data_IF_447860517252
#
_entry.id   IF_447860517252
#
_cell.length_a   1.000
_cell.length_b   1.000
_cell.length_c   1.000
_cell.angle_alpha   90.00
_cell.angle_beta   90.00
_cell.angle_gamma   90.00
#
_symmetry.space_group_name_H-M   'P 1'
#
loop_
_entity.id
_entity.type
_entity.pdbx_description
1 polymer ?
#
# COMPACT_ATOMS: atom_id res chain seq x y z
N UNK A 1 0.10 13.14 -19.46
CA UNK A 1 0.03 12.14 -18.25
C UNK A 1 0.80 10.99 -17.50
N UNK A 2 1.66 11.08 -16.78
CA UNK A 2 2.72 9.62 -16.79
C UNK A 2 2.08 8.77 -15.76
N UNK A 3 1.68 8.04 -15.61
CA UNK A 3 1.51 6.72 -14.60
C UNK A 3 2.73 6.35 -14.19
N UNK A 4 2.27 6.33 -13.01
CA UNK A 4 3.46 5.94 -11.54
C UNK A 4 3.40 4.44 -11.18
N UNK A 5 3.91 3.59 -10.40
CA UNK A 5 4.12 2.68 -9.22
C UNK A 5 4.40 3.36 -8.00
N UNK A 6 3.22 3.27 -7.25
CA UNK A 6 3.10 4.38 -5.60
C UNK A 6 3.09 2.84 -4.59
N UNK A 7 4.05 3.04 -3.43
CA UNK A 7 3.74 2.41 -2.55
C UNK A 7 2.88 3.29 -1.75
N UNK A 8 1.71 2.39 -1.01
CA UNK A 8 0.89 3.17 0.40
C UNK A 8 0.66 2.83 1.32
N UNK A 9 1.14 2.79 2.39
CA UNK A 9 0.87 2.72 3.65
C UNK A 9 0.40 3.38 4.79
N UNK A 10 0.36 2.73 6.22
CA UNK A 10 0.51 3.50 7.19
C UNK A 10 0.76 2.46 8.39
N UNK A 11 1.68 3.07 8.94
CA UNK A 11 2.74 2.51 9.94
C UNK A 11 2.29 3.59 11.31
N UNK A 12 2.44 2.47 12.23
CA UNK A 12 2.76 3.42 13.84
C UNK A 12 4.24 4.45 14.28
N UNK A 13 4.46 4.67 15.19
CA UNK A 13 5.78 4.96 15.02
C UNK A 13 6.74 4.53 15.30
N UNK A 14 6.75 2.98 15.57
CA UNK A 14 7.65 1.61 15.64
C UNK A 14 7.83 0.99 14.26
N UNK A 15 6.65 1.09 13.28
CA UNK A 15 7.15 0.58 11.67
C UNK A 15 6.09 -0.01 11.97
N UNK A 16 5.21 -0.62 12.85
CA UNK A 16 3.83 -1.63 12.56
C UNK A 16 2.70 -1.20 11.79
N UNK A 17 2.41 -2.26 11.02
CA UNK A 17 1.77 -2.20 9.62
C UNK A 17 0.37 -3.27 9.60
N UNK A 18 0.32 -3.74 10.44
CA UNK A 18 -0.25 -5.11 11.02
C UNK A 18 -0.48 -5.63 12.02
N UNK A 19 -1.29 -6.35 12.65
CA UNK A 19 -1.29 -7.30 13.48
C UNK A 19 -2.74 -8.44 13.27
N UNK A 20 -2.31 -9.85 13.35
CA UNK A 20 -3.30 -10.78 13.10
C UNK A 20 -4.32 -10.66 11.42
N UNK A 21 -3.03 -10.11 10.59
CA UNK A 21 -3.29 -9.91 8.88
C UNK A 21 -4.21 -8.96 8.76
N UNK A 22 -4.50 -7.82 10.10
CA UNK A 22 -5.40 -6.76 9.71
C UNK A 22 -4.71 -5.42 10.20
N UNK A 23 -5.33 -4.46 9.95
CA UNK A 23 -4.74 -2.90 10.64
C UNK A 23 -5.23 -3.14 12.17
N UNK A 24 -4.12 -3.04 12.94
CA UNK A 24 -4.26 -3.06 14.90
C UNK A 24 -5.10 -1.22 15.07
N UNK A 25 -5.55 -0.09 13.86
CA UNK A 25 -5.64 0.97 14.38
C UNK A 25 -7.15 0.90 13.32
N UNK A 26 -8.50 1.67 13.80
CA UNK A 26 -8.96 2.49 13.13
C UNK A 26 -9.68 3.86 12.90
N UNK A 27 -8.93 4.23 11.76
CA UNK A 27 -8.94 5.85 11.45
C UNK A 27 -9.82 6.13 9.78
N UNK A 28 -11.08 6.64 10.85
CA UNK A 28 -11.89 6.86 9.51
C UNK A 28 -11.43 7.47 8.23
N UNK A 29 -10.83 8.61 8.72
CA UNK A 29 -9.94 9.73 8.03
C UNK A 29 -8.81 9.20 7.42
N UNK A 30 -8.41 8.12 7.27
CA UNK A 30 -7.27 7.56 7.01
C UNK A 30 -7.65 6.25 5.48
N UNK A 31 -8.51 6.06 6.06
CA UNK A 31 -9.26 4.91 5.22
C UNK A 31 -10.11 6.14 4.16
N UNK A 32 -10.55 6.91 4.27
CA UNK A 32 -10.85 8.00 3.37
C UNK A 32 -9.94 8.21 2.21
N UNK A 33 -8.82 8.28 2.75
CA UNK A 33 -7.40 8.94 1.68
C UNK A 33 -7.08 7.79 1.12
N UNK A 34 -6.68 6.73 2.05
CA UNK A 34 -6.78 5.71 0.97
C UNK A 34 -7.41 5.32 0.18
N UNK A 35 -9.18 5.18 0.28
CA UNK A 35 -9.91 5.07 -1.01
C UNK A 35 -9.84 6.36 -1.79
N UNK A 36 -9.95 7.41 -1.70
CA UNK A 36 -9.39 8.37 -2.78
C UNK A 36 -8.45 8.72 -3.60
N UNK A 37 -7.71 8.11 -3.05
CA UNK A 37 -6.11 8.11 -3.45
C UNK A 37 -5.97 6.82 -4.28
N UNK A 38 -6.98 5.75 -4.17
CA UNK A 38 -6.96 4.19 -4.97
C UNK A 38 -8.01 4.41 -6.10
N UNK A 39 -8.63 5.09 -6.33
CA UNK A 39 -10.03 4.78 -6.72
C UNK A 39 -9.80 4.86 -8.22
N UNK A 40 -10.21 4.24 -9.15
CA UNK A 40 -10.33 4.26 -10.55
C UNK A 40 -9.25 4.25 -11.08
N UNK A 41 -8.02 3.75 -9.99
CA UNK A 41 -6.90 2.44 -10.63
C UNK A 41 -6.70 1.56 -10.40
N UNK A 42 -5.21 0.64 -10.33
CA UNK A 42 -5.17 -0.69 -9.72
C UNK A 42 -4.43 -0.85 -8.48
N UNK A 43 -4.85 -1.73 -7.91
CA UNK A 43 -4.14 -2.29 -6.63
C UNK A 43 -3.72 -3.54 -6.62
N UNK A 44 -2.39 -3.64 -6.30
CA UNK A 44 -1.36 -5.24 -5.81
C UNK A 44 -1.21 -5.17 -4.29
N UNK A 45 -1.93 -6.42 -4.02
CA UNK A 45 -1.56 -7.11 -2.84
C UNK A 45 -1.15 -8.58 -2.75
N UNK A 46 -0.27 -8.85 -1.90
CA UNK A 46 0.01 -10.60 -1.51
C UNK A 46 -1.42 -11.12 -1.02
N UNK A 47 -1.22 -12.13 -1.74
CA UNK A 47 -3.02 -13.28 -0.94
C UNK A 47 -2.84 -13.09 0.19
N UNK A 48 -2.02 -12.90 1.48
CA UNK A 48 -2.32 -12.61 2.75
C UNK A 48 -3.00 -11.38 2.98
N UNK A 49 -2.46 -10.50 2.53
CA UNK A 49 -3.35 -9.18 2.72
C UNK A 49 -4.59 -9.16 2.18
N UNK A 50 -4.93 -10.16 1.19
CA UNK A 50 -6.14 -10.24 0.73
C UNK A 50 -6.98 -10.82 1.21
N UNK A 51 -6.36 -12.09 2.08
CA UNK A 51 -7.30 -12.82 2.91
C UNK A 51 -7.62 -11.71 4.20
N UNK A 52 -6.76 -10.85 4.90
CA UNK A 52 -6.88 -10.01 5.80
C UNK A 52 -7.98 -9.10 5.63
N UNK A 53 -8.49 -8.88 4.23
CA UNK A 53 -9.56 -8.44 4.22
C UNK A 53 -10.66 -9.13 3.95
N UNK A 54 -10.72 -10.13 4.30
CA UNK A 54 -12.00 -10.68 4.33
C UNK A 54 -12.36 -11.15 2.57
N UNK A 55 -11.51 -11.55 1.99
CA UNK A 55 -11.28 -11.77 0.38
C UNK A 55 -12.35 -10.54 -0.32
N UNK A 56 -12.23 -9.68 0.24
CA UNK A 56 -13.55 -8.55 -0.36
C UNK A 56 -12.53 -8.07 -1.62
N UNK A 57 -13.27 -7.74 -2.50
CA UNK A 57 -12.63 -6.76 -3.29
C UNK A 57 -12.92 -5.10 -3.92
N UNK A 58 -12.48 -4.57 -3.44
CA UNK A 58 -12.68 -3.00 -3.70
C UNK A 58 -13.31 -2.48 -4.34
N UNK A 59 -14.62 -1.96 -4.69
CA UNK A 59 -15.30 -1.29 -5.51
C UNK A 59 -14.21 -0.06 -6.18
N UNK A 60 -14.37 0.07 -7.98
CA UNK A 60 -13.84 1.13 -8.67
C UNK A 60 -12.64 1.18 -8.52
N UNK A 61 -12.09 -0.42 -8.30
CA UNK A 61 -9.93 -0.12 -8.17
C UNK A 61 -10.29 -1.62 -8.62
N UNK A 62 -9.20 -1.88 -9.67
CA UNK A 62 -8.88 -3.36 -10.36
C UNK A 62 -7.90 -3.55 -9.42
N UNK A 63 -8.27 -5.50 -8.98
CA UNK A 63 -7.46 -5.79 -7.91
C UNK A 63 -6.10 -6.70 -9.25
N UNK A 64 -5.10 -6.48 -8.22
CA UNK A 64 -4.03 -7.94 -8.56
C UNK A 64 -3.88 -8.22 -7.49
N UNK A 65 -3.40 -9.75 -7.50
CA UNK A 65 -2.98 -10.16 -6.60
C UNK A 65 -1.65 -11.02 -6.94
N UNK A 66 -0.71 -10.62 -6.39
CA UNK A 66 0.77 -11.81 -6.29
C UNK A 66 0.67 -12.79 -5.33
N UNK A 67 0.98 -13.72 -6.16
CA UNK A 67 0.93 -15.22 -5.56
C UNK A 67 2.00 -16.51 -6.01
N UNK A 68 3.10 -17.16 -5.18
CA UNK A 68 3.69 -18.12 -5.48
C UNK A 68 2.51 -19.54 -6.31
N UNK A 69 1.16 -19.48 -5.96
CA UNK A 69 0.69 -20.91 -6.52
C UNK A 69 -0.32 -20.34 -7.69
N UNK A 70 0.39 -20.85 -8.35
CA UNK A 70 -0.35 -21.07 -10.06
C UNK A 70 -1.65 -21.43 -9.90
N UNK A 71 -2.05 -21.89 -9.07
CA UNK A 71 -3.71 -22.32 -9.18
C UNK A 71 -4.56 -21.29 -8.72
N UNK A 72 -4.02 -20.35 -8.19
CA UNK A 72 -4.80 -19.62 -7.34
C UNK A 72 -5.66 -18.72 -8.15
N UNK A 73 -6.87 -18.93 -8.49
CA UNK A 73 -8.20 -17.92 -9.18
C UNK A 73 -9.22 -17.24 -8.59
N UNK A 74 -8.66 -15.81 -8.77
CA UNK A 74 -10.02 -14.92 -7.96
C UNK A 74 -10.65 -14.24 -8.65
N UNK A 75 -12.06 -14.97 -8.29
CA UNK A 75 -13.07 -13.90 -9.39
C UNK A 75 -12.97 -12.67 -9.30
N UNK A 76 -12.93 -11.82 -10.35
CA UNK A 76 -12.93 -10.35 -10.18
C UNK A 76 -11.51 -9.41 -10.32
N UNK A 77 -10.37 -10.81 -10.08
CA UNK A 77 -9.00 -10.23 -9.65
C UNK A 77 -8.53 -10.70 -10.56
N UNK A 78 -7.01 -10.03 -11.19
CA UNK A 78 -6.19 -10.49 -11.83
C UNK A 78 -5.01 -10.95 -10.81
N UNK A 79 -4.52 -12.56 -10.92
CA UNK A 79 -3.57 -13.19 -10.64
C UNK A 79 -2.16 -13.38 -10.91
N UNK A 80 -1.16 -12.93 -10.13
CA UNK A 80 0.06 -12.90 -11.25
C UNK A 80 0.90 -14.06 -10.30
N UNK A 81 1.92 -15.10 -10.79
CA UNK A 81 3.14 -15.16 -9.79
C UNK A 81 4.36 -14.92 -10.07
N UNK A 82 4.53 -13.48 -10.94
CA UNK A 82 6.09 -12.91 -10.57
C UNK A 82 5.62 -11.41 -10.52
N UNK A 83 7.11 -10.48 -10.65
CA UNK A 83 7.15 -9.12 -10.59
C UNK A 83 6.82 -9.20 -11.83
N UNK A 84 7.50 -9.74 -13.00
CA UNK A 84 7.82 -8.93 -14.04
C UNK A 84 6.44 -9.30 -15.17
N UNK A 85 5.37 -10.67 -14.72
CA UNK A 85 4.05 -10.49 -15.23
C UNK A 85 3.36 -9.24 -15.03
N UNK A 86 3.35 -8.69 -13.81
CA UNK A 86 2.97 -7.33 -13.13
C UNK A 86 3.24 -5.96 -13.99
N UNK A 87 4.76 -6.25 -14.08
CA UNK A 87 5.20 -5.46 -14.67
C UNK A 87 5.05 -5.05 -16.42
N UNK A 88 4.87 -5.85 -17.02
CA UNK A 88 4.24 -6.74 -18.12
C UNK A 88 2.76 -5.94 -18.35
N UNK A 89 1.37 -6.26 -17.46
CA UNK A 89 0.67 -5.70 -17.53
C UNK A 89 0.53 -3.88 -17.41
N UNK A 90 1.07 -3.73 -16.33
CA UNK A 90 1.34 -1.81 -16.17
C UNK A 90 1.48 -1.39 -16.98
N UNK A 91 2.85 -1.66 -18.07
CA UNK A 91 3.32 -1.02 -19.52
C UNK A 91 1.95 -1.44 -20.24
N UNK A 92 1.42 -1.90 -20.47
CA UNK A 92 -0.22 -2.37 -21.71
C UNK A 92 -1.13 -1.76 -21.11
N UNK A 93 -1.45 -0.85 -19.79
CA UNK A 93 -2.45 -0.25 -19.78
C UNK A 93 -2.30 1.65 -19.02
N UNK A 94 -3.11 1.99 -18.92
CA UNK A 94 -3.18 3.48 -18.31
C UNK A 94 -3.03 3.65 -16.92
N UNK A 95 -3.78 2.92 -16.53
CA UNK A 95 -4.01 3.26 -14.84
C UNK A 95 -2.39 3.06 -13.90
N UNK A 96 -2.66 4.63 -12.72
CA UNK A 96 -1.43 4.15 -11.87
C UNK A 96 -1.79 2.53 -10.78
N UNK A 97 -0.39 1.79 -10.54
CA UNK A 97 -0.08 1.15 -9.85
C UNK A 97 -0.23 1.13 -8.45
N UNK A 98 -1.27 1.09 -7.35
CA UNK A 98 -1.04 1.08 -6.12
C UNK A 98 -0.69 -0.11 -5.46
N UNK A 99 0.85 -0.34 -4.93
CA UNK A 99 1.21 -1.37 -3.93
C UNK A 99 0.92 -1.13 -2.53
N UNK A 100 0.05 -2.16 -2.19
CA UNK A 100 -0.58 -2.20 -0.70
C UNK A 100 -0.13 -2.95 0.37
N UNK A 101 0.65 -3.56 0.12
CA UNK A 101 1.11 -4.64 1.34
C UNK A 101 1.28 -6.46 0.99
N UNK A 102 1.55 -6.88 1.59
CA UNK A 102 2.06 -6.71 2.84
C UNK A 102 3.83 -7.15 2.69
N UNK A 103 4.71 -7.09 3.51
CA UNK A 103 5.92 -6.63 3.50
C UNK A 103 6.63 -7.38 2.90
N UNK A 104 6.56 -8.18 2.17
CA UNK A 104 7.20 -9.12 0.76
C UNK A 104 6.81 -8.39 -0.39
N UNK A 105 5.76 -7.76 0.12
CA UNK A 105 5.21 -7.32 -1.82
C UNK A 105 5.72 -5.93 -1.85
N UNK A 106 5.97 -5.07 -0.64
CA UNK A 106 7.35 -3.79 -0.74
C UNK A 106 8.27 -4.00 -1.39
N UNK A 107 9.29 -5.11 -0.57
CA UNK A 107 10.24 -5.54 -0.45
C UNK A 107 10.34 -5.74 -2.33
N UNK A 108 9.64 -6.62 -3.30
CA UNK A 108 9.98 -7.05 -4.55
C UNK A 108 9.57 -6.00 -5.07
N UNK A 109 9.00 -4.82 -4.73
CA UNK A 109 8.56 -3.68 -5.84
C UNK A 109 9.30 -2.39 -5.12
N UNK A 110 9.64 -2.49 -4.71
CA UNK A 110 10.52 -1.13 -3.99
C UNK A 110 11.75 -0.86 -5.07
N UNK A 111 12.36 -0.96 -6.32
CA UNK A 111 13.09 -1.10 -7.00
C UNK A 111 12.50 -0.53 -8.44
N UNK A 112 10.83 -0.74 -8.59
CA UNK A 112 10.03 0.09 -9.24
C UNK A 112 8.93 0.91 -9.21
N UNK A 113 9.08 1.12 -7.55
CA UNK A 113 8.48 2.61 -6.85
C UNK A 113 9.24 3.47 -7.67
N UNK A 114 8.02 4.78 -7.95
CA UNK A 114 8.58 5.92 -8.41
C UNK A 114 8.06 7.01 -7.54
N UNK A 115 7.10 6.64 -6.41
CA UNK A 115 6.51 7.25 -5.36
C UNK A 115 6.29 6.27 -4.51
N UNK A 116 5.84 7.10 -2.99
CA UNK A 116 5.72 6.25 -2.05
C UNK A 116 4.41 7.32 -1.35
N UNK A 117 3.31 6.88 -0.49
CA UNK A 117 2.27 7.38 0.70
C UNK A 117 2.37 6.75 1.59
N UNK A 118 2.96 7.43 2.61
CA UNK A 118 3.22 6.57 4.06
C UNK A 118 2.29 7.89 4.98
N UNK A 119 1.18 7.05 5.91
CA UNK A 119 0.91 7.86 6.79
C UNK A 119 1.72 7.39 8.08
N UNK A 120 2.12 8.28 8.80
CA UNK A 120 3.09 8.32 9.99
C UNK A 120 1.43 8.48 10.89
N UNK A 121 1.64 7.55 11.91
CA UNK A 121 0.23 7.19 12.92
C UNK A 121 1.33 7.72 14.01
N UNK A 122 1.01 8.42 14.86
CA UNK A 122 1.83 9.20 15.76
C UNK A 122 1.08 8.68 17.60
N UNK A 123 1.34 7.49 17.22
CA UNK A 123 1.08 5.92 18.57
C UNK A 123 2.05 5.11 18.15
N UNK A 124 2.00 4.32 19.26
CA UNK A 124 2.63 3.36 19.73
C UNK A 124 1.58 2.25 19.63
N UNK A 125 0.96 0.84 18.45
CA UNK A 125 0.15 0.04 19.15
C UNK A 125 0.86 -1.07 19.00
N UNK A 126 -0.08 -1.94 19.58
CA UNK A 126 0.48 -3.52 19.19
C UNK A 126 0.71 -3.80 18.23
N UNK A 127 1.63 -4.80 17.54
CA UNK A 127 1.18 -5.29 16.24
C UNK A 127 2.32 -6.61 15.63
N UNK A 128 1.98 -7.35 15.18
CA UNK A 128 2.62 -8.60 14.43
C UNK A 128 3.82 -8.43 13.15
N UNK A 129 3.17 -7.38 12.90
CA UNK A 129 3.59 -7.14 11.37
C UNK A 129 4.54 -5.92 10.95
N UNK A 130 5.34 -5.74 10.26
CA UNK A 130 6.10 -3.98 10.58
C UNK A 130 6.37 -3.95 8.84
N UNK A 131 6.57 -2.84 8.61
CA UNK A 131 7.06 -2.30 7.44
C UNK A 131 8.96 -2.90 7.45
N UNK A 132 9.46 -3.34 6.32
CA UNK A 132 10.28 -3.67 5.76
C UNK A 132 11.87 -2.93 6.37
N UNK A 133 12.15 -3.26 7.57
CA UNK A 133 13.74 -2.50 7.82
C UNK A 133 14.56 -2.59 6.34
N UNK A 134 14.68 -3.04 5.56
CA UNK A 134 15.61 -3.14 4.23
C UNK A 134 15.31 -2.24 3.13
N UNK A 135 13.81 -1.73 3.22
CA UNK A 135 13.48 -0.89 2.69
C UNK A 135 14.36 0.45 2.73
N UNK A 136 14.50 1.27 1.49
CA UNK A 136 15.51 2.27 1.33
C UNK A 136 14.21 4.11 1.14
N UNK A 137 13.75 4.26 2.73
CA UNK A 137 13.29 5.35 2.44
C UNK A 137 13.78 6.73 2.27
N UNK A 138 15.36 6.49 2.38
CA UNK A 138 15.96 7.64 2.16
C UNK A 138 16.25 7.81 0.60
N UNK A 139 16.16 6.91 -0.18
CA UNK A 139 15.91 6.96 -1.76
C UNK A 139 14.65 7.78 -2.27
N UNK A 140 13.79 8.11 -1.22
CA UNK A 140 12.42 9.19 -1.65
C UNK A 140 12.54 10.49 -0.80
N UNK A 141 12.15 11.60 -1.62
CA UNK A 141 12.54 12.61 -0.77
C UNK A 141 11.20 13.42 -0.60
N UNK A 142 10.77 13.89 0.74
CA UNK A 142 9.33 14.45 1.20
C UNK A 142 9.08 15.62 -0.23
N UNK A 143 8.12 15.31 -0.83
CA UNK A 143 7.32 16.39 -1.52
C UNK A 143 6.38 17.15 -1.24
N UNK A 144 5.50 16.98 0.05
CA UNK A 144 3.91 17.34 0.64
C UNK A 144 3.86 16.69 1.43
N UNK A 145 3.10 16.91 2.85
CA UNK A 145 2.62 16.44 3.86
C UNK A 145 1.75 16.93 4.31
N UNK A 146 0.39 16.45 4.78
CA UNK A 146 -0.43 16.90 5.57
C UNK A 146 -0.77 16.04 6.86
N UNK A 147 -0.89 17.14 8.05
CA UNK A 147 -0.95 16.71 9.03
C UNK A 147 -2.50 16.80 9.94
N UNK A 148 -3.30 15.89 10.48
CA UNK A 148 -4.57 15.55 10.79
C UNK A 148 -4.41 15.14 12.36
N UNK A 149 -5.20 16.33 12.97
CA UNK A 149 -5.31 15.70 14.68
C UNK A 149 -6.55 14.31 14.89
N UNK A 150 -6.42 14.08 16.15
CA UNK A 150 -7.13 13.28 15.97
C UNK A 150 -8.49 14.16 16.56
N UNK A 151 -9.64 13.20 16.73
CA UNK A 151 -11.03 13.43 16.97
C UNK A 151 -11.71 12.47 17.59
N UNK A 152 -13.01 12.71 17.49
CA UNK A 152 -14.03 11.77 17.95
C UNK A 152 -14.05 10.28 17.40
N UNK A 153 -13.91 10.18 15.93
CA UNK A 153 -14.05 9.32 14.96
C UNK A 153 -12.51 8.51 15.37
N UNK A 154 -11.49 9.47 14.76
CA UNK A 154 -9.54 9.38 14.37
C UNK A 154 -8.99 9.67 16.38
N UNK A 155 -8.98 8.23 16.81
CA UNK A 155 -8.47 8.15 18.13
C UNK A 155 -6.81 8.57 17.71
N UNK A 156 -6.28 9.09 16.93
CA UNK A 156 -4.85 9.03 16.98
C UNK A 156 -4.69 10.15 15.85
N UNK A 157 -4.31 11.66 16.22
CA UNK A 157 -3.23 11.83 14.86
C UNK A 157 -1.95 10.96 14.46
N UNK A 158 -2.30 11.96 13.03
CA UNK A 158 -1.10 10.95 11.81
C UNK A 158 -1.15 12.42 10.41
N UNK A 159 0.31 11.71 10.22
CA UNK A 159 1.11 12.57 9.18
C UNK A 159 1.07 11.70 7.79
N UNK A 160 0.12 12.38 6.39
CA UNK A 160 0.55 11.51 4.97
C UNK A 160 1.68 12.19 4.72
N UNK A 161 2.73 11.71 4.32
CA UNK A 161 3.83 11.75 3.80
C UNK A 161 4.01 11.55 2.04
N UNK A 162 3.58 12.26 1.17
CA UNK A 162 3.82 12.53 -0.06
C UNK A 162 5.88 12.12 -0.45
N UNK A 163 5.92 11.33 -1.03
CA UNK A 163 7.48 11.23 -1.13
C UNK A 163 8.17 11.01 -3.13
N UNK A 164 8.78 11.01 -3.60
CA UNK A 164 9.37 11.38 -4.94
C UNK A 164 10.02 10.56 -4.82
N UNK A 165 10.89 9.08 -5.69
CA UNK A 165 12.00 8.79 -5.65
C UNK A 165 13.03 9.92 -6.15
N UNK A 166 14.20 10.66 -5.38
CA UNK A 166 15.16 11.28 -5.80
C UNK A 166 15.94 10.79 -7.14
N UNK A 167 15.85 11.86 -8.13
CA UNK A 167 16.70 11.85 -9.02
C UNK A 167 18.26 11.24 -9.02
N UNK A 168 18.81 10.70 -9.74
CA UNK A 168 20.26 10.25 -9.93
C UNK A 168 21.11 11.32 -10.54
#
# INVERSE_FOLDING_TARGET
MTKKIVAIWAQDEKGVIGKEDRLPWHLPAELKHFKETTLNHAILMGRVTFDGMGRRLLPERETLILTRNPEESIEGALVFQNVENVLDWYHHQAKNLYIIGGKQIFQLFEPYLDEIIVTQIHAQVEGDTYFPEDFDLTAFETAASKSYSKDEKNVYDFTIEYRKRKEV
#
